data_IF_431742287391
#
_entry.id   IF_431742287391
#
_cell.length_a   1.000
_cell.length_b   1.000
_cell.length_c   1.000
_cell.angle_alpha   90.00
_cell.angle_beta   90.00
_cell.angle_gamma   90.00
#
_symmetry.space_group_name_H-M   'P 1'
#
loop_
_entity.id
_entity.type
_entity.pdbx_description
1 polymer ?
#
# COMPACT_ATOMS: atom_id res chain seq x y z
N UNK A 1 61.64 7.19 2.16
CA UNK A 1 60.92 7.69 3.06
C UNK A 1 59.86 7.19 1.77
N UNK A 2 58.66 6.24 2.01
CA UNK A 2 57.49 6.23 1.01
C UNK A 2 56.29 6.78 1.50
N UNK A 3 55.44 7.78 1.44
CA UNK A 3 54.63 8.10 1.82
C UNK A 3 53.21 7.05 0.99
N UNK A 4 52.83 5.77 2.01
CA UNK A 4 51.41 5.78 1.49
C UNK A 4 50.35 6.15 1.77
N UNK A 5 49.68 6.82 0.66
CA UNK A 5 48.46 7.65 0.77
C UNK A 5 47.24 6.71 1.04
N UNK A 6 46.81 7.32 2.35
CA UNK A 6 46.09 7.06 3.44
C UNK A 6 44.25 7.54 2.11
N UNK A 7 44.04 6.67 1.25
CA UNK A 7 42.90 6.76 0.49
C UNK A 7 41.36 7.41 1.66
N UNK A 8 40.78 8.26 1.76
CA UNK A 8 39.53 8.72 1.69
C UNK A 8 39.13 7.58 2.43
N UNK A 9 38.69 7.26 3.83
CA UNK A 9 37.53 6.38 4.51
C UNK A 9 36.26 6.91 4.16
N UNK A 10 35.42 5.98 2.40
CA UNK A 10 33.82 6.92 2.86
C UNK A 10 33.01 6.77 4.27
N UNK A 11 32.39 7.68 4.16
CA UNK A 11 31.44 7.63 5.60
C UNK A 11 30.66 6.31 5.43
N UNK A 12 30.76 5.74 6.61
CA UNK A 12 30.44 4.17 7.03
C UNK A 12 28.96 4.18 5.98
N UNK A 13 28.64 3.04 4.96
CA UNK A 13 27.85 2.95 4.27
C UNK A 13 26.64 2.13 5.18
N UNK A 14 25.91 3.78 5.84
CA UNK A 14 24.40 2.77 6.29
C UNK A 14 24.37 1.88 6.05
N UNK A 15 23.83 0.91 6.65
CA UNK A 15 23.37 -0.43 6.14
C UNK A 15 22.08 -0.46 5.81
N UNK A 16 21.99 -0.83 4.40
CA UNK A 16 20.39 -1.03 3.68
C UNK A 16 19.24 -1.29 4.30
N UNK A 17 18.76 -2.09 5.39
CA UNK A 17 18.02 -2.57 6.26
C UNK A 17 17.77 -1.40 7.37
N UNK A 18 19.03 -0.23 7.63
CA UNK A 18 18.75 0.77 8.16
C UNK A 18 17.73 2.29 7.47
N UNK A 19 18.37 2.31 6.10
CA UNK A 19 18.24 3.69 5.42
C UNK A 19 16.65 3.06 5.00
N UNK A 20 16.47 1.80 4.12
CA UNK A 20 14.85 1.56 3.64
C UNK A 20 14.05 1.87 4.70
N UNK A 21 14.13 1.57 6.01
CA UNK A 21 13.19 1.90 7.04
C UNK A 21 12.63 3.21 7.32
N UNK A 22 13.61 4.57 7.11
CA UNK A 22 13.16 5.96 6.97
C UNK A 22 12.11 6.26 6.52
N UNK A 23 11.37 7.16 6.93
CA UNK A 23 9.87 7.68 6.23
C UNK A 23 10.60 8.41 5.16
N UNK A 24 11.08 9.30 5.09
CA UNK A 24 11.99 9.93 4.22
C UNK A 24 12.03 8.95 2.53
N UNK A 25 12.60 7.80 2.90
CA UNK A 25 13.00 6.98 1.81
C UNK A 25 11.73 5.78 1.53
N UNK A 26 10.95 5.49 2.36
CA UNK A 26 9.81 5.26 1.92
C UNK A 26 8.74 6.24 0.95
N UNK A 27 8.78 7.22 1.36
CA UNK A 27 8.10 8.23 1.01
C UNK A 27 8.66 8.85 -0.56
N UNK A 28 10.02 8.78 -1.00
CA UNK A 28 9.98 9.08 -2.27
C UNK A 28 10.19 7.55 -2.67
N UNK A 29 10.20 6.57 -2.41
CA UNK A 29 9.57 5.19 -3.05
C UNK A 29 8.20 5.12 -3.48
N UNK A 30 7.28 5.11 -2.58
CA UNK A 30 5.99 5.25 -3.04
C UNK A 30 5.25 6.87 -3.48
N UNK A 31 6.20 7.74 -3.71
CA UNK A 31 5.72 9.08 -4.50
C UNK A 31 5.14 8.78 -5.87
N UNK A 32 6.12 8.21 -6.70
CA UNK A 32 5.75 7.57 -7.85
C UNK A 32 4.57 7.06 -8.07
N UNK A 33 3.99 5.95 -7.36
CA UNK A 33 3.20 5.32 -7.17
C UNK A 33 1.95 6.44 -6.53
N UNK A 34 2.13 6.92 -5.90
CA UNK A 34 1.08 7.80 -5.48
C UNK A 34 1.02 9.45 -6.72
N UNK A 35 1.43 9.57 -7.22
CA UNK A 35 1.67 10.53 -8.42
C UNK A 35 0.67 9.94 -9.43
N UNK A 36 1.05 8.47 -9.76
CA UNK A 36 0.58 7.58 -10.86
C UNK A 36 -0.84 7.83 -10.38
N UNK A 37 -1.06 7.41 -9.28
CA UNK A 37 -2.92 7.21 -8.63
C UNK A 37 -3.66 8.53 -9.12
N UNK A 38 -3.25 9.61 -8.29
CA UNK A 38 -3.71 10.78 -8.13
C UNK A 38 -4.25 11.07 -9.89
N UNK A 39 -2.99 11.44 -10.54
CA UNK A 39 -2.84 11.36 -11.93
C UNK A 39 -3.50 10.64 -13.05
N UNK A 40 -3.90 9.29 -12.77
CA UNK A 40 -4.87 8.57 -13.27
C UNK A 40 -6.04 8.69 -12.81
N UNK A 41 -6.46 9.35 -11.82
CA UNK A 41 -7.76 9.94 -11.34
C UNK A 41 -8.45 11.15 -12.35
N UNK A 42 -7.34 12.33 -12.10
CA UNK A 42 -7.45 13.26 -12.75
C UNK A 42 -7.46 13.41 -14.18
N UNK A 43 -6.79 12.42 -14.75
CA UNK A 43 -7.16 11.44 -16.41
C UNK A 43 -8.78 11.48 -16.98
N UNK A 44 -8.69 10.38 -15.68
CA UNK A 44 -10.29 9.70 -15.64
C UNK A 44 -11.58 10.97 -15.77
N UNK A 45 -10.96 11.88 -14.89
CA UNK A 45 -12.56 12.63 -14.26
C UNK A 45 -12.44 13.81 -15.18
N UNK A 46 -11.46 13.95 -16.04
CA UNK A 46 -11.21 14.86 -17.25
C UNK A 46 -11.75 14.95 -18.43
N UNK A 47 -11.80 13.58 -18.77
CA UNK A 47 -12.36 12.91 -19.91
C UNK A 47 -13.88 12.69 -20.14
N UNK A 48 -14.19 14.04 -20.19
CA UNK A 48 -15.98 14.23 -19.71
C UNK A 48 -16.95 14.34 -21.18
N UNK A 49 -16.03 14.13 -22.08
CA UNK A 49 -16.35 14.37 -23.65
C UNK A 49 -16.02 12.68 -24.39
N UNK A 50 -16.79 12.19 -24.41
CA UNK A 50 -17.73 10.64 -25.19
C UNK A 50 -17.29 9.67 -24.72
N UNK A 51 -18.44 8.99 -24.10
CA UNK A 51 -19.50 7.80 -24.50
C UNK A 51 -18.71 6.66 -23.75
N UNK A 52 -17.47 6.70 -23.61
CA UNK A 52 -17.19 5.13 -23.34
C UNK A 52 -16.51 5.29 -21.66
N UNK A 53 -16.28 6.71 -20.68
CA UNK A 53 -15.91 6.86 -19.47
C UNK A 53 -16.60 6.51 -18.65
N UNK A 54 -17.92 6.95 -19.05
CA UNK A 54 -18.98 6.57 -17.71
C UNK A 54 -18.71 5.24 -17.13
N UNK A 55 -18.61 3.88 -18.00
CA UNK A 55 -18.54 2.91 -17.41
C UNK A 55 -17.13 2.73 -16.33
N UNK A 56 -16.48 2.76 -16.40
CA UNK A 56 -15.06 2.85 -16.05
C UNK A 56 -15.57 4.02 -14.87
N UNK A 57 -15.50 4.94 -15.08
CA UNK A 57 -15.92 6.07 -13.98
C UNK A 57 -16.80 5.42 -12.57
N UNK A 58 -18.03 4.86 -13.58
CA UNK A 58 -19.16 4.52 -12.45
C UNK A 58 -18.68 3.30 -11.79
N UNK A 59 -17.85 2.22 -12.03
CA UNK A 59 -16.89 1.03 -11.65
C UNK A 59 -16.16 1.58 -10.58
N UNK A 60 -14.92 2.63 -10.71
CA UNK A 60 -14.22 3.07 -10.01
C UNK A 60 -15.28 3.71 -8.70
N UNK A 61 -16.41 4.51 -8.91
CA UNK A 61 -16.93 5.38 -7.55
C UNK A 61 -17.78 4.03 -6.93
N UNK A 62 -18.64 3.30 -7.54
CA UNK A 62 -18.84 2.10 -7.07
C UNK A 62 -17.63 1.01 -6.14
N UNK A 63 -16.76 0.68 -6.62
CA UNK A 63 -15.72 0.24 -5.96
C UNK A 63 -15.41 0.98 -5.11
N UNK A 64 -15.01 2.40 -5.17
CA UNK A 64 -14.95 3.19 -3.99
C UNK A 64 -15.95 2.89 -2.77
N UNK A 65 -17.21 3.13 -3.29
CA UNK A 65 -18.12 2.88 -2.38
C UNK A 65 -18.15 1.40 -1.07
N UNK A 66 -18.00 0.81 -2.46
CA UNK A 66 -17.75 -0.73 -1.61
C UNK A 66 -17.03 -0.56 -0.55
N UNK A 67 -15.65 0.06 -1.11
CA UNK A 67 -14.80 0.19 -0.12
C UNK A 67 -14.68 0.80 1.31
N UNK A 68 -15.65 2.08 1.16
CA UNK A 68 -16.18 2.46 2.03
C UNK A 68 -15.26 3.98 2.14
N UNK A 69 -14.71 4.28 0.87
CA UNK A 69 -13.93 5.57 0.64
C UNK A 69 -15.33 6.17 -0.04
N UNK A 70 -15.47 7.37 0.85
CA UNK A 70 -16.77 8.07 0.44
C UNK A 70 -16.34 9.29 -0.96
N UNK A 71 -17.19 8.94 -2.02
CA UNK A 71 -17.48 9.42 -3.45
C UNK A 71 -17.02 10.86 -3.58
N UNK A 72 -17.26 12.02 -2.73
CA UNK A 72 -17.38 13.37 -2.96
C UNK A 72 -16.27 13.75 -2.38
N UNK A 73 -15.69 13.10 -1.37
CA UNK A 73 -13.71 14.04 -1.04
C UNK A 73 -12.86 12.92 -0.64
N UNK A 74 -12.89 11.53 -0.49
CA UNK A 74 -12.13 10.62 -0.28
C UNK A 74 -10.97 10.13 -0.98
N UNK A 75 -11.32 10.50 -2.47
CA UNK A 75 -10.22 10.27 -3.37
C UNK A 75 -8.58 10.84 -3.69
N UNK A 76 -8.83 12.01 -3.66
CA UNK A 76 -7.95 12.86 -2.96
C UNK A 76 -6.69 12.46 -1.85
N UNK A 77 -7.82 12.04 -0.36
CA UNK A 77 -7.43 12.11 1.09
C UNK A 77 -6.19 10.98 0.79
N UNK A 78 -6.30 9.83 0.24
CA UNK A 78 -5.51 8.22 0.69
C UNK A 78 -4.30 8.81 0.29
N UNK A 79 -3.65 9.32 -0.82
CA UNK A 79 -1.96 9.90 -1.38
C UNK A 79 -1.52 10.68 -0.55
N UNK A 80 -2.86 11.89 0.16
CA UNK A 80 -2.21 13.06 0.96
C UNK A 80 -1.83 12.74 2.44
N UNK A 81 -3.02 11.23 2.37
CA UNK A 81 -2.65 10.78 4.02
C UNK A 81 -1.61 10.31 4.27
N UNK A 82 -0.72 9.68 3.42
CA UNK A 82 0.21 8.47 3.41
C UNK A 82 1.54 9.93 3.37
N UNK A 83 1.15 10.75 2.51
CA UNK A 83 2.30 12.00 2.40
C UNK A 83 2.33 12.42 3.82
N UNK A 84 0.88 12.96 4.22
CA UNK A 84 1.14 13.74 5.56
C UNK A 84 1.43 12.75 6.83
N UNK A 85 1.84 11.53 6.79
CA UNK A 85 1.69 10.76 7.93
C UNK A 85 3.24 10.51 7.97
N UNK A 86 3.62 10.39 6.94
CA UNK A 86 5.12 9.54 6.45
C UNK A 86 5.93 10.98 6.57
N UNK A 87 5.67 12.32 6.38
CA UNK A 87 6.43 13.41 6.59
C UNK A 87 6.11 13.97 7.88
N UNK A 88 4.81 14.48 8.51
CA UNK A 88 5.31 14.24 9.47
C UNK A 88 5.94 13.21 10.97
N UNK A 89 5.76 12.04 10.43
CA UNK A 89 6.64 11.07 11.17
C UNK A 89 8.07 11.26 10.98
N UNK A 90 8.69 11.66 9.78
CA UNK A 90 9.95 11.98 9.45
C UNK A 90 10.23 13.24 10.49
N UNK A 91 9.35 14.33 10.48
CA UNK A 91 9.82 15.22 10.88
C UNK A 91 9.84 15.25 12.85
N UNK A 92 9.16 14.32 13.03
CA UNK A 92 8.81 14.00 14.31
C UNK A 92 10.65 13.06 14.58
N UNK A 93 10.92 12.17 14.17
CA UNK A 93 12.18 11.55 13.99
C UNK A 93 13.34 12.33 13.86
N UNK A 94 13.50 13.86 13.22
CA UNK A 94 14.48 14.28 12.80
C UNK A 94 15.55 13.80 11.90
N UNK A 95 14.88 12.81 10.98
CA UNK A 95 15.74 12.05 10.19
C UNK A 95 16.73 12.76 9.16
N UNK A 96 18.10 12.72 9.02
CA UNK A 96 18.59 12.93 7.78
C UNK A 96 17.83 12.95 6.59
N UNK A 97 17.75 14.20 5.87
CA UNK A 97 17.50 14.73 4.63
C UNK A 97 17.86 14.31 3.32
N UNK A 98 18.54 13.05 3.45
CA UNK A 98 19.34 12.11 2.58
C UNK A 98 19.06 10.75 2.02
N UNK A 99 18.95 10.83 0.82
CA UNK A 99 18.36 9.14 0.53
C UNK A 99 19.48 9.04 -0.57
N UNK A 100 19.74 7.70 -0.77
CA UNK A 100 20.58 6.88 -1.98
C UNK A 100 19.81 6.43 -3.01
N UNK A 101 19.93 6.83 -4.11
CA UNK A 101 19.14 6.26 -5.38
C UNK A 101 19.57 4.57 -5.34
N UNK A 102 20.62 3.91 -5.26
CA UNK A 102 20.42 2.50 -5.34
C UNK A 102 19.83 2.00 -3.85
N UNK A 103 19.42 2.46 -2.88
CA UNK A 103 18.23 1.66 -2.22
C UNK A 103 17.27 1.87 -2.68
N UNK A 104 16.94 2.94 -3.38
CA UNK A 104 15.18 2.69 -3.91
C UNK A 104 15.04 1.42 -4.67
N UNK A 105 16.09 1.64 -6.02
CA UNK A 105 16.35 0.45 -6.80
C UNK A 105 16.19 -0.61 -5.84
N UNK A 106 17.18 -1.16 -4.84
CA UNK A 106 16.92 -2.23 -4.21
C UNK A 106 15.52 -2.96 -3.52
N UNK A 107 14.93 -1.76 -3.08
CA UNK A 107 13.39 -1.59 -2.49
C UNK A 107 12.83 -2.44 -3.61
N UNK A 108 12.55 -1.73 -4.51
CA UNK A 108 12.23 -1.69 -5.57
C UNK A 108 12.35 -3.52 -6.50
N UNK A 109 13.44 -3.76 -6.20
CA UNK A 109 13.99 -5.78 -6.91
C UNK A 109 13.31 -6.35 -5.46
N UNK A 110 13.68 -6.13 -4.42
CA UNK A 110 13.20 -6.64 -2.94
C UNK A 110 11.54 -7.17 -3.11
N UNK A 111 10.56 -5.84 -3.51
CA UNK A 111 9.29 -5.49 -3.68
C UNK A 111 8.63 -6.64 -4.61
N UNK A 112 9.48 -6.39 -6.21
CA UNK A 112 9.10 -7.45 -6.89
C UNK A 112 8.87 -8.95 -6.46
N UNK A 113 10.48 -9.44 -5.83
CA UNK A 113 10.84 -10.59 -5.55
C UNK A 113 9.38 -11.06 -4.70
N UNK A 114 9.43 -10.18 -3.38
CA UNK A 114 8.39 -10.79 -2.39
C UNK A 114 7.07 -10.53 -2.91
N UNK A 115 6.83 -9.74 -3.85
CA UNK A 115 5.49 -10.08 -4.65
C UNK A 115 5.28 -11.25 -5.12
N UNK A 116 6.22 -12.28 -5.65
CA UNK A 116 5.95 -13.61 -6.98
C UNK A 116 5.48 -14.80 -5.48
N UNK A 117 5.69 -14.86 -4.29
CA UNK A 117 4.66 -15.90 -3.44
C UNK A 117 3.50 -15.39 -3.63
N UNK A 118 3.06 -13.81 -2.87
CA UNK A 118 1.50 -13.92 -3.00
C UNK A 118 0.70 -14.30 -4.40
N UNK A 119 1.39 -13.67 -5.66
CA UNK A 119 1.23 -13.96 -6.74
C UNK A 119 0.85 -15.35 -7.04
N UNK A 120 1.23 -16.24 -6.78
CA UNK A 120 1.02 -18.10 -6.98
C UNK A 120 0.21 -18.04 -6.10
N UNK A 121 0.13 -17.52 -4.56
CA UNK A 121 -0.71 -18.09 -3.52
C UNK A 121 -2.16 -17.59 -4.42
N UNK A 122 -2.46 -16.65 -4.50
CA UNK A 122 -3.40 -15.82 -5.39
C UNK A 122 -4.32 -17.10 -6.44
N UNK A 123 -3.01 -17.10 -7.24
CA UNK A 123 -3.60 -17.85 -8.16
C UNK A 123 -4.38 -19.48 -7.62
N UNK A 124 -3.40 -19.78 -6.93
CA UNK A 124 -3.98 -21.20 -6.52
C UNK A 124 -5.39 -21.20 -5.94
N UNK A 125 -5.41 -20.03 -4.91
CA UNK A 125 -6.71 -20.01 -4.33
C UNK A 125 -7.47 -19.44 -5.02
N UNK A 126 -7.62 -18.89 -6.08
CA UNK A 126 -8.95 -18.37 -7.12
C UNK A 126 -9.03 -19.15 -7.74
N UNK A 127 -8.05 -20.17 -8.46
CA UNK A 127 -8.75 -21.70 -8.93
C UNK A 127 -9.13 -22.55 -8.55
N UNK A 128 -8.98 -23.08 -7.29
CA UNK A 128 -10.03 -23.51 -6.02
C UNK A 128 -10.99 -23.38 -5.97
N UNK A 129 -11.62 -21.75 -5.59
CA UNK A 129 -12.97 -20.95 -5.86
C UNK A 129 -13.60 -21.43 -6.55
N UNK A 130 -12.93 -20.90 -7.75
CA UNK A 130 -13.58 -20.98 -9.33
C UNK A 130 -14.05 -22.12 -9.48
N UNK A 131 -13.55 -23.50 -9.11
CA UNK A 131 -14.07 -24.62 -9.04
C UNK A 131 -15.13 -24.92 -8.46
N UNK A 132 -15.55 -24.17 -7.35
CA UNK A 132 -16.50 -24.66 -6.33
C UNK A 132 -17.75 -23.30 -6.42
N UNK A 133 -17.32 -22.37 -7.00
CA UNK A 133 -18.18 -21.00 -7.10
C UNK A 133 -18.73 -20.87 -8.39
N UNK A 134 -19.59 -21.66 -9.18
CA UNK A 134 -20.26 -21.76 -10.27
C UNK A 134 -21.50 -20.59 -9.91
N UNK A 135 -21.77 -19.40 -11.01
CA UNK A 135 -22.82 -18.37 -10.31
C UNK A 135 -22.50 -17.12 -9.44
N UNK A 136 -21.84 -16.27 -9.85
CA UNK A 136 -22.35 -14.73 -9.57
C UNK A 136 -21.29 -13.97 -10.38
N UNK A 137 -22.20 -13.37 -11.57
CA UNK A 137 -21.22 -12.10 -12.62
C UNK A 137 -21.01 -10.90 -11.95
N UNK A 138 -20.10 -10.78 -10.86
CA UNK A 138 -20.06 -9.21 -10.41
C UNK A 138 -19.08 -8.55 -11.60
N UNK A 139 -19.45 -6.91 -11.98
CA UNK A 139 -18.56 -6.12 -12.94
C UNK A 139 -16.97 -6.95 -12.25
N UNK A 140 -15.94 -7.45 -13.14
CA UNK A 140 -15.26 -7.45 -12.13
C UNK A 140 -13.74 -6.78 -13.08
N UNK A 141 -13.40 -6.36 -11.80
CA UNK A 141 -12.09 -5.25 -12.53
C UNK A 141 -11.24 -6.00 -13.81
N UNK A 142 -11.15 -6.68 -13.86
CA UNK A 142 -10.65 -7.88 -14.81
C UNK A 142 -11.30 -7.33 -15.97
N UNK A 143 -12.30 -6.61 -16.35
CA UNK A 143 -13.03 -6.19 -17.39
C UNK A 143 -12.88 -4.36 -18.12
N UNK A 144 -12.25 -4.04 -17.35
CA UNK A 144 -11.82 -2.93 -17.57
C UNK A 144 -10.33 -2.95 -18.62
N UNK A 145 -10.20 -1.45 -19.02
CA UNK A 145 -8.81 -1.42 -19.73
C UNK A 145 -7.89 -1.61 -18.67
N UNK A 146 -6.29 -1.83 -19.22
CA UNK A 146 -5.51 -2.52 -18.21
C UNK A 146 -4.93 -0.91 -17.47
N UNK A 147 -5.41 0.81 -18.04
CA UNK A 147 -4.84 1.57 -17.61
C UNK A 147 -5.69 1.94 -16.42
N UNK A 148 -6.95 1.97 -16.13
CA UNK A 148 -7.85 1.74 -15.17
C UNK A 148 -7.40 0.51 -13.99
N UNK A 149 -7.14 -0.02 -14.37
CA UNK A 149 -6.90 -1.52 -13.97
C UNK A 149 -5.58 -1.20 -12.83
N UNK A 150 -4.93 -1.15 -13.65
CA UNK A 150 -3.42 -0.75 -12.35
C UNK A 150 -3.74 0.86 -11.52
N UNK A 151 -4.39 1.46 -12.22
CA UNK A 151 -4.94 2.69 -11.10
C UNK A 151 -5.92 2.25 -9.72
N UNK A 152 -6.66 1.41 -9.94
CA UNK A 152 -7.19 0.94 -9.04
C UNK A 152 -6.41 -0.12 -7.91
N UNK A 153 -5.54 -0.74 -8.48
CA UNK A 153 -4.82 -2.20 -7.80
C UNK A 153 -4.18 -1.22 -7.03
N UNK A 154 -2.83 0.18 -7.78
CA UNK A 154 -1.91 0.74 -7.09
C UNK A 154 -2.90 1.72 -5.77
N UNK A 155 -3.97 2.52 -5.89
CA UNK A 155 -4.91 3.04 -4.69
C UNK A 155 -5.06 1.91 -3.46
N UNK A 156 -5.72 0.86 -4.39
CA UNK A 156 -6.27 -0.03 -3.25
C UNK A 156 -4.92 -0.45 -2.20
N UNK A 157 -4.20 -1.24 -2.98
CA UNK A 157 -2.89 -1.47 -2.45
C UNK A 157 -2.35 -0.64 -1.81
N UNK A 158 -1.90 0.57 -2.01
CA UNK A 158 -1.07 1.70 -1.02
C UNK A 158 -1.99 1.70 -0.24
N UNK A 159 -3.91 1.75 0.02
CA UNK A 159 -4.14 2.54 0.56
C UNK A 159 -4.42 1.43 2.03
N UNK A 160 -4.78 0.16 1.69
CA UNK A 160 -4.78 -0.71 2.40
C UNK A 160 -3.45 -1.11 3.42
N UNK A 161 -2.42 -0.74 2.85
CA UNK A 161 -1.05 -0.88 3.36
C UNK A 161 -1.10 -0.05 4.54
N UNK A 162 -1.47 0.58 4.12
CA UNK A 162 -1.55 2.39 5.43
C UNK A 162 -2.45 2.10 6.12
N UNK A 163 -3.71 1.50 5.84
CA UNK A 163 -4.46 1.10 7.23
C UNK A 163 -4.12 0.52 8.10
N UNK A 164 -4.35 -0.99 7.32
CA UNK A 164 -4.42 -1.99 8.26
C UNK A 164 -2.68 -2.81 8.71
N UNK A 165 -1.76 -2.56 7.92
CA UNK A 165 -0.61 -2.43 8.37
C UNK A 165 0.11 -1.34 9.42
N UNK A 166 -0.13 -0.41 8.23
CA UNK A 166 0.61 0.78 9.09
C UNK A 166 -0.24 1.13 10.48
N UNK A 167 -1.16 1.62 10.08
CA UNK A 167 -2.16 2.60 11.65
C UNK A 167 -2.33 1.84 12.02
N UNK A 168 -3.11 0.20 11.90
CA UNK A 168 -4.15 -0.42 12.66
C UNK A 168 -3.24 -1.74 13.48
N UNK A 169 -1.90 -1.63 13.15
CA UNK A 169 -1.06 -2.49 13.60
C UNK A 169 -0.30 -1.71 14.85
N UNK A 170 0.17 -0.25 14.50
CA UNK A 170 1.06 0.18 15.54
C UNK A 170 -0.17 0.54 16.50
N UNK A 171 -1.52 0.76 16.10
CA UNK A 171 -2.33 1.11 17.85
C UNK A 171 -2.60 0.01 18.12
N UNK A 172 -2.90 -1.22 17.56
CA UNK A 172 -3.07 -2.15 18.55
C UNK A 172 -2.10 -2.46 19.19
N UNK A 173 -0.74 -2.05 18.78
CA UNK A 173 0.51 -2.82 19.18
C UNK A 173 0.51 -1.28 20.40
N UNK A 174 0.29 -0.44 20.70
CA UNK A 174 0.84 0.75 21.47
C UNK A 174 -0.49 0.35 22.40
N UNK A 175 -1.75 0.08 21.91
CA UNK A 175 -2.64 -0.34 23.13
C UNK A 175 -1.89 -1.72 23.91
N UNK A 176 -1.83 -2.78 23.19
CA UNK A 176 -1.67 -3.99 23.81
C UNK A 176 -0.17 -3.68 24.67
N UNK A 177 1.01 -3.48 24.09
CA UNK A 177 2.39 -3.38 24.79
C UNK A 177 2.35 -1.85 25.87
N UNK A 178 2.04 -0.39 24.85
CA UNK A 178 2.10 0.53 26.27
C UNK A 178 0.89 0.63 27.51
N UNK A 179 -0.41 0.36 26.84
CA UNK A 179 -1.16 0.37 27.93
C UNK A 179 -1.53 -0.83 28.76
N UNK A 180 -2.06 -1.77 27.96
CA UNK A 180 -2.03 -2.97 28.80
C UNK A 180 -0.83 -3.92 29.35
N UNK A 181 0.34 -3.15 28.79
CA UNK A 181 1.75 -3.66 29.62
C UNK A 181 1.79 -5.17 28.94
N UNK A 182 1.45 -6.18 27.97
CA UNK A 182 1.43 -6.77 27.67
C UNK A 182 3.00 -6.97 27.00
N UNK A 183 4.01 -8.00 27.14
CA UNK A 183 4.94 -8.77 26.18
C UNK A 183 5.02 -7.78 25.30
N UNK A 184 6.33 -7.43 24.61
CA UNK A 184 6.77 -7.13 23.11
C UNK A 184 6.37 -7.94 22.02
N UNK A 185 7.04 -9.17 21.87
CA UNK A 185 6.04 -10.25 21.35
C UNK A 185 5.33 -10.73 21.23
N UNK A 186 4.20 -10.43 22.18
CA UNK A 186 3.19 -11.34 22.41
C UNK A 186 2.13 -9.93 21.47
N UNK A 187 2.36 -8.98 22.29
CA UNK A 187 1.74 -7.88 21.94
C UNK A 187 1.92 -7.34 20.16
N UNK A 188 3.13 -7.81 20.03
CA UNK A 188 3.40 -7.88 18.38
C UNK A 188 2.54 -8.60 17.62
N UNK A 189 2.87 -10.28 18.08
CA UNK A 189 2.09 -11.11 17.22
C UNK A 189 0.64 -10.46 17.30
N UNK A 190 0.00 -10.41 18.12
CA UNK A 190 -1.32 -10.38 18.24
C UNK A 190 -2.12 -9.05 17.44
N UNK A 191 -1.36 -7.95 17.42
CA UNK A 191 -1.29 -6.82 16.67
C UNK A 191 -1.76 -7.69 15.27
N UNK A 192 -0.69 -8.19 14.97
CA UNK A 192 -0.49 -8.85 13.82
C UNK A 192 -1.76 -9.60 13.10
N UNK A 193 -2.10 -10.26 13.89
CA UNK A 193 -3.08 -11.15 13.79
C UNK A 193 -4.63 -10.62 13.67
N UNK A 194 -4.76 -9.44 14.61
CA UNK A 194 -6.23 -8.65 14.96
C UNK A 194 -6.35 -8.05 13.65
N UNK A 195 -5.30 -7.43 13.15
CA UNK A 195 -4.92 -6.52 11.55
C UNK A 195 -5.38 -7.68 10.73
N UNK A 196 -4.86 -8.32 10.80
CA UNK A 196 -5.17 -9.28 9.46
C UNK A 196 -6.35 -10.23 9.24
N UNK A 197 -6.94 -10.06 10.66
CA UNK A 197 -8.45 -10.95 10.76
C UNK A 197 -9.30 -9.13 10.44
N UNK A 198 -9.06 -8.57 10.85
CA UNK A 198 -9.59 -6.92 10.43
C UNK A 198 -9.81 -6.93 8.62
N UNK A 199 -8.49 -7.00 8.31
CA UNK A 199 -8.47 -7.27 6.79
C UNK A 199 -9.22 -8.25 5.31
N UNK A 200 -9.14 -9.13 6.47
CA UNK A 200 -10.29 -10.52 5.65
C UNK A 200 -11.60 -10.36 6.28
N UNK A 201 -12.29 -9.50 6.71
CA UNK A 201 -13.58 -9.22 7.24
C UNK A 201 -13.79 -7.69 6.36
N UNK A 202 -13.06 -7.04 6.09
CA UNK A 202 -13.08 -5.97 5.40
C UNK A 202 -13.29 -6.52 3.69
N UNK A 203 -12.44 -7.41 3.23
CA UNK A 203 -12.43 -8.28 1.99
C UNK A 203 -13.26 -9.20 1.90
N UNK A 204 -14.68 -9.43 2.31
CA UNK A 204 -15.21 -10.85 2.57
C UNK A 204 -15.28 -11.34 0.84
N UNK A 205 -14.85 -12.86 1.20
CA UNK A 205 -14.24 -13.76 0.15
C UNK A 205 -15.37 -14.06 -1.43
N UNK A 206 -16.23 -13.97 -0.90
CA UNK A 206 -18.03 -14.14 -1.47
C UNK A 206 -18.14 -12.59 -1.95
N UNK A 207 -18.54 -11.71 -3.07
CA UNK A 207 -18.57 -10.61 -3.68
C UNK A 207 -19.86 -9.94 -3.00
N UNK A 208 -20.81 -10.51 -2.17
CA UNK A 208 -22.39 -10.25 -1.97
C UNK A 208 -22.20 -10.03 -0.19
N UNK A 209 -22.30 -8.74 0.59
CA UNK A 209 -23.53 -8.64 1.26
C UNK A 209 -22.83 -7.33 1.96
N UNK A 210 -22.44 -6.44 1.57
CA UNK A 210 -23.45 -5.26 2.20
C UNK A 210 -24.63 -5.60 2.66
N UNK A 211 -24.74 -6.27 4.25
CA UNK A 211 -26.08 -6.02 4.89
C UNK A 211 -25.38 -6.04 6.01
N UNK A 212 -25.21 -4.78 6.87
CA UNK A 212 -25.93 -3.94 8.24
C UNK A 212 -26.56 -3.10 8.15
#
# INVERSE_FOLDING_TARGET
>A
MSARSMRSTSAPDESYWIESRRPLVVLVFLLPLIVAYELGIAFVLREDDHINTNTAHKSLLEFFEIVGVAPTGGLYLGGLAIIAVLFAWHMLNRDPWRFRLGTIGLMLVESLVLTLPVLVLSRLVSQELAASAATLSSPSIESLPLWPQLMISIGAGVYEELLFRMLAIAVLHTLLVDVAKLDELKGAVIAILVSAALFTWYHPLTGGAGEL
#
